data_IF_343845540649
#
_entry.id   IF_343845540649
#
_cell.length_a   1.000
_cell.length_b   1.000
_cell.length_c   1.000
_cell.angle_alpha   90.00
_cell.angle_beta   90.00
_cell.angle_gamma   90.00
#
_symmetry.space_group_name_H-M   'P 1'
#
loop_
_entity.id
_entity.type
_entity.pdbx_description
1 polymer ?
#
# COMPACT_ATOMS: atom_id res chain seq x y z
N UNK A 1 8.57 -23.89 12.80
CA UNK A 1 9.09 -24.53 13.78
C UNK A 1 7.61 -25.69 13.42
N UNK A 2 8.00 -26.63 14.22
CA UNK A 2 6.58 -27.42 14.32
C UNK A 2 5.26 -26.76 15.34
N UNK A 3 4.35 -26.61 14.73
CA UNK A 3 2.95 -25.98 15.44
C UNK A 3 2.70 -24.57 14.36
N UNK A 4 3.96 -24.42 14.01
CA UNK A 4 3.35 -22.89 12.63
C UNK A 4 2.42 -22.80 11.54
N UNK A 5 1.31 -22.57 11.55
CA UNK A 5 0.59 -22.38 10.29
C UNK A 5 1.57 -21.93 8.64
N UNK A 6 1.70 -22.95 8.28
CA UNK A 6 2.73 -22.31 7.47
C UNK A 6 1.88 -22.50 5.63
N UNK A 7 1.70 -21.55 5.11
CA UNK A 7 1.22 -20.86 4.03
C UNK A 7 1.85 -20.54 2.93
N UNK A 8 1.53 -20.59 1.59
CA UNK A 8 1.85 -20.23 0.08
C UNK A 8 1.01 -19.41 -0.72
N UNK A 9 0.64 -18.40 -0.81
CA UNK A 9 0.05 -18.32 -1.97
C UNK A 9 0.71 -17.63 -3.80
N UNK A 10 -0.03 -18.14 -4.20
CA UNK A 10 1.00 -18.00 -5.90
C UNK A 10 -0.56 -17.63 -6.21
N UNK A 11 -0.05 -16.55 -7.74
CA UNK A 11 -1.73 -15.77 -8.11
C UNK A 11 -0.49 -15.90 -9.39
N UNK A 12 -1.67 -15.90 -10.31
CA UNK A 12 -1.00 -15.53 -11.59
C UNK A 12 -2.33 -16.31 -12.78
N UNK A 13 -1.96 -15.41 -14.25
CA UNK A 13 -2.80 -16.00 -15.29
C UNK A 13 -1.82 -17.13 -15.60
N UNK A 14 -0.84 -17.41 -16.23
CA UNK A 14 -0.22 -18.19 -17.03
C UNK A 14 -0.47 -19.49 -16.24
N UNK A 15 -0.29 -20.70 -17.21
CA UNK A 15 -0.28 -22.23 -16.98
C UNK A 15 0.52 -22.80 -15.78
N UNK A 16 0.07 -23.15 -14.70
CA UNK A 16 0.60 -23.33 -13.55
C UNK A 16 1.95 -24.46 -13.77
N UNK A 17 1.94 -24.97 -14.98
CA UNK A 17 3.17 -25.61 -15.42
C UNK A 17 4.20 -24.92 -16.23
N UNK A 18 3.92 -23.52 -15.97
CA UNK A 18 4.71 -22.36 -16.90
C UNK A 18 6.22 -22.64 -15.70
N UNK A 19 7.56 -22.81 -17.24
CA UNK A 19 8.44 -23.12 -16.31
C UNK A 19 9.32 -24.25 -16.12
N UNK A 20 10.52 -24.09 -15.39
CA UNK A 20 10.88 -25.76 -15.99
C UNK A 20 10.99 -26.21 -14.65
N UNK A 21 10.03 -25.95 -13.39
CA UNK A 21 10.30 -26.59 -12.08
C UNK A 21 8.73 -27.44 -12.26
N UNK A 22 8.93 -28.55 -11.94
CA UNK A 22 7.87 -29.85 -12.21
C UNK A 22 7.27 -29.33 -10.81
N UNK A 23 5.53 -28.69 -10.86
CA UNK A 23 5.25 -27.98 -9.78
C UNK A 23 4.55 -29.85 -8.99
N UNK A 24 4.14 -30.47 -9.35
CA UNK A 24 3.33 -31.93 -9.07
C UNK A 24 4.75 -32.11 -7.94
N UNK A 25 5.82 -32.56 -8.19
CA UNK A 25 6.92 -33.08 -7.29
C UNK A 25 7.10 -31.73 -6.20
N UNK A 26 7.38 -30.10 -6.78
CA UNK A 26 7.23 -30.01 -5.52
C UNK A 26 6.45 -29.49 -4.48
N UNK A 27 4.79 -29.15 -4.71
CA UNK A 27 3.33 -29.51 -4.28
C UNK A 27 3.14 -30.42 -3.25
N UNK A 28 3.74 -31.82 -3.57
CA UNK A 28 4.17 -33.18 -3.00
C UNK A 28 5.11 -32.89 -1.56
N UNK A 29 6.57 -32.18 -2.30
CA UNK A 29 7.13 -31.96 -0.85
C UNK A 29 6.82 -30.63 -0.10
N UNK A 30 6.23 -29.74 -0.56
CA UNK A 30 5.46 -29.01 0.25
C UNK A 30 4.42 -29.73 1.45
N UNK A 31 3.57 -30.61 0.75
CA UNK A 31 3.06 -31.22 1.68
C UNK A 31 3.36 -31.78 2.63
N UNK A 32 4.77 -32.69 2.44
CA UNK A 32 5.01 -33.50 3.25
C UNK A 32 6.27 -32.72 4.68
N UNK A 33 6.22 -31.21 4.22
CA UNK A 33 6.77 -30.29 4.76
C UNK A 33 5.48 -29.92 5.86
N UNK A 34 4.22 -29.74 5.83
CA UNK A 34 3.52 -29.27 6.19
C UNK A 34 3.27 -27.75 5.80
N UNK A 35 3.31 -27.52 4.50
CA UNK A 35 2.85 -26.32 3.86
C UNK A 35 2.05 -26.65 2.87
N UNK A 36 1.17 -25.37 3.49
CA UNK A 36 -0.33 -25.70 2.67
C UNK A 36 0.48 -24.22 1.30
N UNK A 37 -0.12 -24.84 0.01
CA UNK A 37 0.15 -23.83 -1.25
C UNK A 37 -1.41 -23.73 -1.88
N UNK A 38 -1.89 -22.59 -1.56
CA UNK A 38 -2.91 -21.77 -2.23
C UNK A 38 -2.51 -21.30 -3.50
N UNK A 39 -3.90 -21.59 -4.74
CA UNK A 39 -3.34 -20.93 -6.01
C UNK A 39 -4.54 -19.83 -6.10
N UNK A 40 -4.13 -19.25 -6.47
CA UNK A 40 -5.01 -18.08 -7.62
C UNK A 40 -4.89 -17.70 -9.33
N UNK A 41 -5.69 -17.86 -9.68
CA UNK A 41 -5.95 -17.98 -11.02
C UNK A 41 -6.79 -17.01 -11.56
N UNK A 42 -5.98 -16.01 -12.32
CA UNK A 42 -6.33 -14.69 -12.40
C UNK A 42 -7.04 -14.91 -14.07
N UNK A 43 -8.52 -15.30 -13.72
CA UNK A 43 -9.27 -15.77 -15.05
C UNK A 43 -10.48 -16.65 -14.53
N UNK A 44 -10.95 -16.85 -16.00
CA UNK A 44 -11.81 -17.76 -15.72
C UNK A 44 -11.71 -19.48 -14.90
N UNK A 45 -12.29 -19.37 -14.56
CA UNK A 45 -11.94 -20.75 -13.29
C UNK A 45 -12.04 -22.27 -14.39
N UNK A 46 -12.88 -22.22 -15.25
CA UNK A 46 -12.55 -23.53 -16.07
C UNK A 46 -11.09 -23.38 -16.98
N UNK A 47 -10.18 -21.93 -17.21
CA UNK A 47 -9.09 -22.23 -17.68
C UNK A 47 -8.08 -22.28 -16.23
N UNK A 48 -8.48 -21.76 -14.92
CA UNK A 48 -7.38 -22.33 -14.24
C UNK A 48 -7.84 -23.99 -13.33
N UNK A 49 -8.71 -24.49 -13.53
CA UNK A 49 -8.54 -26.12 -13.30
C UNK A 49 -7.60 -26.67 -14.74
N UNK A 50 -7.87 -26.21 -15.92
CA UNK A 50 -7.33 -26.80 -17.13
C UNK A 50 -6.03 -26.79 -17.11
N UNK A 51 -5.25 -25.59 -17.15
CA UNK A 51 -3.92 -25.23 -16.88
C UNK A 51 -3.37 -25.21 -15.16
N UNK A 52 -3.79 -26.72 -14.74
CA UNK A 52 -3.04 -26.91 -13.57
C UNK A 52 -3.37 -26.49 -12.18
N UNK A 53 -4.04 -25.04 -12.18
CA UNK A 53 -4.10 -24.44 -10.67
C UNK A 53 -4.76 -24.70 -9.66
N UNK A 54 -5.59 -25.95 -9.85
CA UNK A 54 -6.33 -26.59 -9.09
C UNK A 54 -5.56 -27.45 -8.83
N UNK A 55 -4.90 -28.46 -9.44
CA UNK A 55 -4.52 -29.70 -8.99
C UNK A 55 -2.78 -29.17 -8.15
N UNK A 56 -2.11 -27.69 -9.08
CA UNK A 56 -1.21 -27.54 -7.75
C UNK A 56 -2.00 -27.32 -6.17
N UNK A 57 -2.87 -26.86 -6.42
CA UNK A 57 -3.49 -26.29 -4.77
C UNK A 57 -3.74 -27.57 -4.22
N UNK A 58 -4.06 -28.53 -4.62
CA UNK A 58 -4.84 -29.87 -4.28
C UNK A 58 -3.47 -30.55 -3.71
N UNK A 59 -2.59 -31.05 -4.42
CA UNK A 59 -0.91 -31.30 -4.02
C UNK A 59 -0.58 -31.03 -2.60
N UNK A 60 -0.79 -29.84 -2.14
CA UNK A 60 -0.08 -29.52 -0.64
C UNK A 60 -1.36 -29.01 -0.27
N UNK A 61 -2.46 -29.52 -0.28
CA UNK A 61 -3.97 -29.14 0.82
C UNK A 61 -3.47 -28.22 0.57
N UNK A 62 -3.81 -27.24 -0.48
CA UNK A 62 -4.22 -25.48 -0.18
C UNK A 62 -5.78 -25.79 -1.24
N UNK A 63 -6.26 -24.32 -1.13
CA UNK A 63 -7.46 -23.95 -1.74
C UNK A 63 -6.91 -23.19 -3.14
N UNK A 64 -7.85 -23.66 -4.21
CA UNK A 64 -7.97 -23.01 -5.18
C UNK A 64 -8.94 -21.98 -5.41
N UNK A 65 -7.90 -20.60 -5.49
CA UNK A 65 -9.46 -19.95 -5.78
C UNK A 65 -9.32 -19.14 -7.23
N UNK A 66 -10.27 -18.04 -7.81
CA UNK A 66 -10.21 -17.25 -9.05
C UNK A 66 -10.49 -15.64 -8.71
N UNK A 67 -9.81 -14.81 -9.51
CA UNK A 67 -9.77 -13.48 -9.29
C UNK A 67 -10.58 -13.71 -11.28
N UNK A 68 -11.58 -12.92 -11.02
CA UNK A 68 -11.96 -11.67 -12.54
C UNK A 68 -10.98 -10.52 -12.24
N UNK A 69 -9.86 -10.81 -13.29
CA UNK A 69 -9.07 -10.08 -13.60
C UNK A 69 -9.28 -8.54 -14.27
N UNK A 70 -10.59 -8.66 -14.71
CA UNK A 70 -11.16 -7.90 -15.64
C UNK A 70 -11.82 -6.91 -14.98
N UNK A 71 -12.34 -7.17 -13.44
CA UNK A 71 -13.34 -6.51 -12.81
C UNK A 71 -12.44 -5.96 -11.17
N UNK A 72 -12.47 -4.53 -12.34
CA UNK A 72 -11.97 -3.16 -11.41
C UNK A 72 -12.62 -3.67 -9.65
N UNK A 73 -11.63 -3.52 -8.99
CA UNK A 73 -12.41 -4.06 -7.28
C UNK A 73 -13.18 -1.97 -7.66
N UNK A 74 -14.04 -1.98 -7.25
CA UNK A 74 -14.93 -1.03 -7.52
C UNK A 74 -14.61 -0.19 -6.04
N UNK A 75 -14.64 1.09 -6.76
CA UNK A 75 -14.17 1.94 -5.59
C UNK A 75 -15.59 1.87 -4.70
N UNK A 76 -15.60 1.90 -3.90
CA UNK A 76 -16.41 2.51 -2.52
C UNK A 76 -16.26 3.51 -1.86
N UNK A 77 -17.66 4.53 -1.99
CA UNK A 77 -17.22 5.66 -1.16
C UNK A 77 -17.19 6.00 -0.17
N UNK A 78 -16.56 6.56 0.92
CA UNK A 78 -16.87 6.57 2.25
C UNK A 78 -17.15 8.17 2.42
N UNK A 79 -17.31 8.24 3.83
CA UNK A 79 -17.83 9.68 4.15
C UNK A 79 -16.53 10.46 4.66
N UNK A 80 -15.31 10.06 4.68
CA UNK A 80 -13.99 10.45 4.82
C UNK A 80 -13.58 11.05 3.93
N UNK A 81 -14.00 10.47 2.53
CA UNK A 81 -12.76 10.73 1.26
C UNK A 81 -12.97 11.90 0.76
N UNK A 82 -13.68 13.02 1.39
CA UNK A 82 -13.68 14.61 0.94
C UNK A 82 -12.55 14.95 1.55
N UNK A 83 -12.76 14.88 3.36
CA UNK A 83 -11.60 15.27 4.06
C UNK A 83 -10.42 14.62 3.76
N UNK A 84 -9.72 13.41 3.75
CA UNK A 84 -8.63 13.37 3.30
C UNK A 84 -8.56 13.55 1.69
N UNK A 85 -8.92 13.98 0.61
CA UNK A 85 -8.70 14.73 -0.43
C UNK A 85 -8.15 16.00 -0.31
N UNK A 86 -8.84 16.79 0.27
CA UNK A 86 -8.40 17.98 0.84
C UNK A 86 -7.61 18.30 1.43
N UNK A 87 -7.07 17.15 2.70
CA UNK A 87 -5.61 17.07 3.41
C UNK A 87 -4.55 16.65 2.33
N UNK A 88 -4.72 15.71 1.49
CA UNK A 88 -3.38 15.26 1.07
C UNK A 88 -3.68 16.65 -0.29
N UNK A 89 -4.15 17.73 -0.44
CA UNK A 89 -3.66 19.20 -0.99
C UNK A 89 -2.85 19.72 -0.08
N UNK A 90 -3.65 19.80 0.90
CA UNK A 90 -2.85 20.86 2.00
C UNK A 90 -1.42 20.24 2.54
N UNK A 91 -1.16 18.78 2.60
CA UNK A 91 0.14 18.48 3.07
C UNK A 91 1.13 19.14 1.68
N UNK A 92 0.67 18.77 0.46
CA UNK A 92 2.08 19.50 -0.44
C UNK A 92 1.98 20.78 0.00
N UNK A 93 1.49 21.59 0.28
CA UNK A 93 1.78 23.01 0.84
C UNK A 93 2.95 23.08 2.15
N UNK A 94 3.20 21.71 2.69
CA UNK A 94 3.96 22.17 3.75
C UNK A 94 5.27 21.62 3.16
N UNK A 95 5.56 21.15 1.89
CA UNK A 95 6.77 20.92 1.34
C UNK A 95 7.78 21.95 1.05
N UNK A 96 8.96 22.01 1.39
CA UNK A 96 9.39 23.50 1.00
C UNK A 96 11.03 22.50 0.11
N UNK A 97 10.92 22.80 -1.16
CA UNK A 97 11.91 22.76 -2.39
C UNK A 97 13.46 23.01 -2.03
N UNK A 98 14.43 22.34 -1.92
CA UNK A 98 15.69 23.05 -1.35
C UNK A 98 16.89 22.23 -2.59
N UNK A 99 17.75 22.81 -2.20
CA UNK A 99 19.29 22.15 -3.20
C UNK A 99 18.53 21.82 -4.37
N UNK A 100 19.33 20.96 -5.11
CA UNK A 100 20.15 21.13 -6.43
C UNK A 100 18.35 20.04 -7.01
N UNK A 101 18.18 19.52 -6.52
CA UNK A 101 17.29 18.17 -6.59
C UNK A 101 15.57 19.20 -6.26
N UNK A 102 15.76 20.20 -5.30
CA UNK A 102 14.26 21.18 -4.69
C UNK A 102 13.43 21.00 -5.63
N UNK A 103 13.68 21.68 -7.03
CA UNK A 103 12.39 22.02 -8.12
C UNK A 103 12.13 20.75 -8.97
N UNK A 104 12.81 19.67 -9.24
CA UNK A 104 12.63 18.33 -10.07
C UNK A 104 12.04 17.89 -9.07
N UNK A 105 11.69 16.99 -7.45
CA UNK A 105 11.20 16.73 -6.76
C UNK A 105 10.19 17.11 -6.47
N UNK A 106 9.80 18.49 -6.34
CA UNK A 106 8.63 19.18 -5.53
C UNK A 106 7.70 18.35 -7.21
N UNK A 107 8.18 18.72 -8.77
CA UNK A 107 7.30 18.54 -9.97
C UNK A 107 7.50 16.92 -9.78
N UNK A 108 8.05 15.93 -9.41
CA UNK A 108 7.75 14.77 -9.81
C UNK A 108 7.10 13.89 -8.57
N UNK A 109 6.90 14.90 -7.36
CA UNK A 109 5.61 14.77 -6.26
C UNK A 109 4.26 15.33 -6.99
N UNK A 110 4.26 16.18 -7.30
CA UNK A 110 2.69 16.49 -8.33
C UNK A 110 2.55 16.10 -9.54
N UNK A 111 3.81 15.17 -10.33
CA UNK A 111 3.12 14.30 -11.41
C UNK A 111 2.63 13.00 -10.56
N UNK A 112 3.02 12.54 -9.70
CA UNK A 112 2.56 11.27 -8.85
C UNK A 112 1.06 11.63 -8.29
N UNK A 113 0.92 12.44 -7.37
CA UNK A 113 -0.24 13.05 -7.17
C UNK A 113 -1.72 13.05 -8.24
N UNK A 114 -0.84 13.87 -9.46
CA UNK A 114 -1.83 13.61 -10.56
C UNK A 114 -2.05 12.12 -11.52
N UNK A 115 -1.12 11.45 -11.53
CA UNK A 115 -1.14 10.28 -12.07
C UNK A 115 -2.25 9.47 -11.12
N UNK A 116 -1.94 9.31 -9.38
CA UNK A 116 -2.74 8.57 -9.04
C UNK A 116 -4.57 9.70 -9.09
N UNK A 117 -4.24 10.52 -8.89
CA UNK A 117 -6.25 11.39 -9.38
C UNK A 117 -6.36 11.07 -10.61
N UNK A 118 -5.33 10.71 -11.56
CA UNK A 118 -5.56 10.08 -12.73
C UNK A 118 -6.71 8.55 -12.71
N UNK A 119 -5.92 8.06 -11.94
CA UNK A 119 -6.46 6.30 -12.14
C UNK A 119 -7.34 6.04 -11.70
N UNK A 120 -7.81 6.81 -10.31
CA UNK A 120 -9.42 6.55 -9.88
C UNK A 120 -9.32 7.39 -8.19
N UNK A 121 -10.47 7.45 -7.69
CA UNK A 121 -10.31 7.71 -6.41
C UNK A 121 -10.03 6.81 -5.50
N UNK A 122 -9.42 5.98 -5.32
CA UNK A 122 -9.08 4.85 -5.12
C UNK A 122 -7.77 5.27 -4.61
N UNK A 123 -7.14 4.83 -5.70
CA UNK A 123 -5.61 5.66 -5.89
C UNK A 123 -4.93 6.64 -5.00
N UNK A 124 -6.01 7.60 -5.48
CA UNK A 124 -6.04 9.57 -4.77
C UNK A 124 -5.97 9.57 -3.07
N UNK A 125 -6.60 8.47 -2.60
CA UNK A 125 -7.18 8.09 -1.56
C UNK A 125 -5.78 7.06 -0.53
N UNK A 126 -5.27 6.06 -1.30
CA UNK A 126 -3.74 5.19 -1.28
C UNK A 126 -2.61 6.28 -0.94
N UNK A 127 -2.56 7.07 -2.45
CA UNK A 127 -1.49 7.63 -1.99
C UNK A 127 -1.42 9.03 -1.19
N UNK A 128 -2.57 9.17 -0.93
CA UNK A 128 -2.76 10.33 0.55
C UNK A 128 -2.41 10.04 2.24
N UNK A 129 -2.91 8.46 2.20
CA UNK A 129 -2.67 7.56 3.21
C UNK A 129 -0.83 7.18 3.65
N UNK A 130 -0.13 7.27 1.99
CA UNK A 130 1.00 6.73 1.87
C UNK A 130 1.91 8.08 2.42
N UNK A 131 1.41 9.32 1.78
CA UNK A 131 2.13 10.67 2.10
C UNK A 131 2.23 10.59 3.82
N UNK A 132 1.22 10.13 4.61
CA UNK A 132 0.92 10.50 5.96
C UNK A 132 1.74 9.36 7.11
N UNK A 133 2.50 8.13 6.24
CA UNK A 133 3.48 7.55 6.82
C UNK A 133 4.42 7.33 7.36
N UNK A 134 5.26 7.32 8.50
CA UNK A 134 6.79 7.61 8.81
C UNK A 134 7.58 7.31 7.63
N UNK A 135 7.16 6.39 6.47
CA UNK A 135 8.74 5.64 5.92
C UNK A 135 8.21 6.96 4.79
N UNK A 136 7.43 7.68 4.19
CA UNK A 136 7.64 8.71 3.38
C UNK A 136 8.19 9.68 3.16
N UNK A 137 9.23 9.69 2.78
CA UNK A 137 10.45 11.06 3.36
C UNK A 137 11.19 11.39 2.08
N UNK A 138 10.76 12.92 1.90
CA UNK A 138 11.79 13.48 0.72
C UNK A 138 12.74 14.57 1.18
N UNK A 139 13.93 14.02 2.29
CA UNK A 139 14.83 14.61 2.50
C UNK A 139 15.82 15.26 0.91
N UNK A 140 15.89 14.49 0.36
CA UNK A 140 16.95 14.79 -0.74
C UNK A 140 16.17 16.30 -1.47
N UNK A 141 15.11 17.08 -1.48
CA UNK A 141 14.53 17.50 -2.36
C UNK A 141 13.52 18.56 -1.23
N UNK A 142 13.06 18.21 0.05
CA UNK A 142 11.96 18.75 1.10
C UNK A 142 12.98 19.39 2.11
N UNK A 143 13.14 20.81 2.29
CA UNK A 143 13.76 20.98 3.66
C UNK A 143 13.25 20.56 5.02
N UNK A 144 12.31 20.85 4.78
CA UNK A 144 11.38 20.40 6.33
C UNK A 144 12.01 18.87 6.91
N UNK A 145 11.31 17.41 5.57
CA UNK A 145 12.18 16.65 6.44
C UNK A 145 13.50 16.66 6.03
N UNK A 146 14.16 17.07 5.56
CA UNK A 146 15.73 17.35 5.31
C UNK A 146 15.76 17.38 7.18
N UNK A 147 15.24 18.73 7.59
CA UNK A 147 15.92 19.13 9.25
C UNK A 147 15.35 18.30 9.85
N UNK A 148 14.31 17.53 9.60
CA UNK A 148 13.49 16.70 10.99
C UNK A 148 14.33 15.29 11.35
N UNK A 149 14.77 14.83 9.92
CA UNK A 149 15.51 13.79 9.87
C UNK A 149 17.55 13.90 10.19
N UNK A 150 17.28 15.12 10.28
CA UNK A 150 18.73 15.75 10.69
C UNK A 150 19.77 15.35 9.56
N UNK A 151 19.11 15.26 8.40
CA UNK A 151 19.76 15.46 6.74
C UNK A 151 20.91 16.43 6.83
N UNK A 152 20.21 17.63 7.22
CA UNK A 152 20.87 18.86 6.57
C UNK A 152 20.76 19.81 8.41
N UNK A 153 21.58 20.99 8.82
CA UNK A 153 21.37 21.87 9.78
C UNK A 153 21.05 23.29 8.99
N UNK A 154 19.94 23.30 9.00
CA UNK A 154 19.12 24.76 8.18
C UNK A 154 20.44 25.81 8.24
N UNK A 155 20.75 26.13 9.43
CA UNK A 155 21.64 27.08 9.17
C UNK A 155 22.89 27.13 8.38
N UNK A 156 23.67 25.78 8.04
CA UNK A 156 24.56 25.21 7.25
C UNK A 156 24.00 25.53 5.65
N UNK A 157 22.93 25.41 5.28
CA UNK A 157 22.79 25.71 4.03
C UNK A 157 22.15 26.93 3.18
N UNK A 158 23.57 27.17 2.16
CA UNK A 158 23.51 28.26 1.16
C UNK A 158 22.19 28.68 0.46
N UNK A 159 22.09 30.30 1.09
CA UNK A 159 20.98 31.22 0.84
C UNK A 159 20.79 30.58 -0.60
N UNK A 160 21.46 30.50 -1.42
CA UNK A 160 21.16 29.72 -3.34
C UNK A 160 20.46 28.58 -3.45
N UNK A 161 20.31 27.51 -2.29
CA UNK A 161 19.91 26.81 -1.99
C UNK A 161 18.27 26.65 -1.88
N UNK A 162 17.60 27.98 -1.01
CA UNK A 162 16.37 27.84 -0.77
C UNK A 162 16.08 28.61 -1.83
N UNK A 163 14.46 28.26 -1.40
CA UNK A 163 13.06 29.24 -2.45
C UNK A 163 13.52 30.74 -1.91
N UNK A 164 13.25 31.35 -3.17
CA UNK A 164 13.57 33.17 -2.79
C UNK A 164 12.66 33.29 -1.76
N UNK A 165 11.66 32.85 -1.10
CA UNK A 165 10.74 33.43 0.17
C UNK A 165 11.55 33.37 0.86
N UNK A 166 12.31 32.42 1.27
CA UNK A 166 13.01 31.82 2.54
C UNK A 166 14.42 32.98 2.29
N UNK A 167 15.18 32.87 0.85
CA UNK A 167 16.41 33.38 0.85
C UNK A 167 16.33 35.15 1.78
N UNK A 168 15.37 35.62 2.07
CA UNK A 168 15.25 37.00 2.12
C UNK A 168 14.89 36.92 3.60
N UNK A 169 14.58 35.83 4.70
CA UNK A 169 14.84 35.67 5.86
C UNK A 169 16.05 35.19 6.12
N UNK A 170 16.21 36.23 7.95
CA UNK A 170 16.72 35.69 8.90
C UNK A 170 17.09 34.30 8.94
N UNK A 171 18.16 34.25 9.44
CA UNK A 171 18.22 32.63 10.14
C UNK A 171 17.08 32.13 10.92
N UNK A 172 16.81 33.11 12.01
CA UNK A 172 15.65 32.98 13.20
C UNK A 172 14.05 32.45 12.45
N UNK A 173 14.13 33.71 11.47
CA UNK A 173 12.89 33.68 10.66
C UNK A 173 12.65 31.72 9.69
N UNK A 174 13.64 31.95 9.23
CA UNK A 174 13.88 30.38 8.57
C UNK A 174 13.59 29.54 9.13
N UNK A 175 13.91 29.21 10.58
CA UNK A 175 14.01 28.14 11.14
C UNK A 175 12.49 28.40 12.11
N UNK A 176 12.03 29.59 12.15
CA UNK A 176 10.51 29.43 12.49
C UNK A 176 9.13 29.19 11.58
N UNK A 177 9.45 29.58 10.17
CA UNK A 177 8.79 28.98 8.97
C UNK A 177 8.74 27.31 8.84
N UNK A 178 10.50 26.87 8.54
CA UNK A 178 10.38 25.77 8.69
C UNK A 178 9.85 24.85 9.85
N UNK A 179 9.58 25.23 11.23
CA UNK A 179 8.93 24.46 12.21
C UNK A 179 7.56 24.48 12.24
N UNK A 180 7.24 25.69 11.63
CA UNK A 180 5.88 26.00 11.44
C UNK A 180 5.16 24.97 10.53
N UNK A 181 5.68 24.35 9.43
CA UNK A 181 5.38 23.88 8.31
C UNK A 181 5.51 22.52 8.46
N UNK A 182 7.07 21.99 9.78
CA UNK A 182 6.63 20.73 10.19
C UNK A 182 5.33 20.35 10.87
N UNK A 183 5.01 21.53 12.23
CA UNK A 183 3.74 21.01 12.64
C UNK A 183 2.43 20.92 12.09
N UNK A 184 2.18 22.04 10.45
CA UNK A 184 1.06 21.94 10.56
C UNK A 184 0.88 20.28 9.86
N UNK A 185 2.29 19.24 8.75
CA UNK A 185 2.12 18.68 8.38
C UNK A 185 1.85 17.03 9.75
N UNK A 186 2.86 17.62 10.87
CA UNK A 186 2.49 16.66 11.79
C UNK A 186 1.19 16.51 12.34
N UNK A 187 0.03 17.24 12.09
CA UNK A 187 -1.24 17.45 12.36
C UNK A 187 -1.99 16.92 10.93
N UNK A 188 -1.43 17.30 9.73
CA UNK A 188 -2.29 16.78 8.81
C UNK A 188 -2.13 14.85 8.45
N UNK A 189 -0.97 14.93 9.29
CA UNK A 189 -0.59 13.55 9.35
C UNK A 189 -1.13 12.81 10.02
N UNK A 190 -1.19 12.85 11.31
CA UNK A 190 -2.33 12.53 12.10
C UNK A 190 -3.28 12.70 11.70
N UNK A 191 -3.92 13.38 11.20
CA UNK A 191 -5.15 13.34 10.92
C UNK A 191 -5.75 12.29 9.98
N UNK A 192 -4.75 12.39 8.90
CA UNK A 192 -5.11 11.39 7.91
C UNK A 192 -5.12 9.95 8.66
N UNK A 193 -4.23 9.37 9.50
CA UNK A 193 -4.56 8.36 9.96
C UNK A 193 -5.43 7.78 10.64
N UNK A 194 -5.96 9.26 11.65
CA UNK A 194 -7.40 8.94 12.07
C UNK A 194 -8.19 8.64 11.31
N UNK A 195 -8.40 9.44 9.91
CA UNK A 195 -9.21 8.99 8.70
C UNK A 195 -8.86 7.73 8.09
N UNK A 196 -7.93 7.15 8.07
CA UNK A 196 -7.56 5.69 7.57
C UNK A 196 -8.21 4.89 8.32
N UNK A 197 -8.44 4.81 9.42
CA UNK A 197 -9.27 4.02 10.35
C UNK A 197 -10.50 4.13 10.72
N UNK A 198 -11.00 5.22 10.83
CA UNK A 198 -12.54 5.45 10.33
C UNK A 198 -12.60 4.90 9.07
N UNK A 199 -12.31 5.09 8.21
CA UNK A 199 -12.31 4.66 6.48
C UNK A 199 -12.85 3.10 6.33
N UNK A 200 -11.53 2.60 7.11
CA UNK A 200 -11.17 1.40 6.78
C UNK A 200 -12.45 0.55 7.52
N UNK A 201 -12.77 0.93 8.96
CA UNK A 201 -14.02 0.54 10.16
C UNK A 201 -15.50 0.59 9.13
N UNK A 202 -15.48 1.75 8.48
CA UNK A 202 -16.65 1.95 7.41
C UNK A 202 -16.99 0.77 6.33
N UNK A 203 -15.66 0.89 5.70
CA UNK A 203 -15.39 -0.16 4.51
C UNK A 203 -15.97 -1.51 5.29
N UNK A 204 -15.28 -2.09 6.03
CA UNK A 204 -15.91 -3.26 7.08
C UNK A 204 -17.27 -3.46 7.01
N UNK A 205 -17.82 -2.62 7.55
CA UNK A 205 -19.11 -2.25 7.95
C UNK A 205 -20.04 -2.49 6.36
N UNK A 206 -19.45 -1.32 5.63
CA UNK A 206 -20.17 -2.43 4.04
C UNK A 206 -19.97 -3.45 3.31
N UNK A 207 -18.82 -4.13 3.66
CA UNK A 207 -18.51 -5.26 3.04
C UNK A 207 -19.17 -6.71 3.65
N UNK A 208 -19.54 -6.52 5.15
CA UNK A 208 -20.34 -7.57 5.73
C UNK A 208 -21.67 -7.61 5.58
N UNK A 209 -22.23 -6.16 4.94
CA UNK A 209 -23.46 -6.01 4.60
C UNK A 209 -24.00 -6.03 2.74
N UNK A 210 -22.70 -6.32 2.51
CA UNK A 210 -22.61 -6.47 0.86
C UNK A 210 -22.37 -7.92 0.22
N UNK A 211 -21.92 -8.57 1.13
CA UNK A 211 -21.61 -9.96 1.16
C UNK A 211 -20.64 -10.70 -0.44
N UNK A 212 -19.71 -9.50 -0.34
CA UNK A 212 -19.01 -9.71 -2.09
C UNK A 212 -17.92 -11.36 -1.72
N UNK A 213 -18.18 -11.93 -2.44
CA UNK A 213 -16.57 -13.17 -1.99
C UNK A 213 -15.63 -12.92 -3.26
N UNK A 214 -15.75 -12.46 -3.59
CA UNK A 214 -14.56 -12.27 -4.93
C UNK A 214 -13.32 -11.59 -5.14
N UNK A 215 -13.35 -10.49 -3.80
CA UNK A 215 -11.56 -9.76 -3.85
C UNK A 215 -10.72 -10.95 -4.10
N UNK A 216 -9.13 -10.82 -4.24
CA UNK A 216 -7.90 -11.11 -3.43
C UNK A 216 -8.25 -11.41 -2.35
N UNK A 217 -8.70 -10.27 -1.52
CA UNK A 217 -8.00 -10.30 -0.04
C UNK A 217 -9.33 -11.59 0.70
N UNK A 218 -10.70 -11.23 0.47
CA UNK A 218 -11.38 -12.56 0.52
C UNK A 218 -11.30 -13.95 0.18
N UNK A 219 -10.63 -14.08 -0.98
CA UNK A 219 -9.99 -15.44 -1.24
C UNK A 219 -8.90 -15.85 -0.46
N UNK A 220 -7.94 -14.91 -0.01
CA UNK A 220 -6.55 -15.24 1.00
C UNK A 220 -7.87 -15.78 2.08
N UNK A 221 -8.06 -15.05 2.73
CA UNK A 221 -8.63 -15.01 3.99
C UNK A 221 -9.61 -16.08 4.25
N UNK A 222 -10.58 -16.41 3.51
CA UNK A 222 -11.40 -17.83 3.58
C UNK A 222 -10.26 -18.50 3.30
N UNK A 223 -9.18 -18.98 2.38
CA UNK A 223 -7.91 -20.22 2.41
C UNK A 223 -7.30 -20.22 3.36
N UNK A 224 -7.16 -19.15 4.25
CA UNK A 224 -6.37 -19.09 5.55
C UNK A 224 -6.81 -19.65 6.86
N UNK A 225 -8.27 -19.40 6.63
CA UNK A 225 -9.33 -19.60 7.94
C UNK A 225 -9.97 -21.10 8.17
N UNK A 226 -9.67 -21.68 6.82
CA UNK A 226 -10.14 -23.21 6.23
C UNK A 226 -8.89 -23.94 6.98
N UNK A 227 -7.87 -23.23 6.26
CA UNK A 227 -6.21 -24.30 6.76
C UNK A 227 -5.98 -24.31 8.09
N UNK A 228 -6.53 -22.94 8.70
CA UNK A 228 -6.25 -22.74 10.41
C UNK A 228 -7.33 -23.59 11.56
N UNK A 229 -8.53 -23.36 10.87
CA UNK A 229 -9.46 -24.51 10.92
C UNK A 229 -9.23 -25.71 11.08
N UNK A 230 -8.37 -26.44 9.86
CA UNK A 230 -8.11 -27.84 10.13
C UNK A 230 -7.09 -28.47 10.36
N UNK A 231 -6.18 -27.05 11.07
CA UNK A 231 -5.13 -27.62 12.16
C UNK A 231 -5.51 -27.06 13.11
N UNK A 232 -6.66 -26.87 14.23
CA UNK A 232 -7.04 -26.55 15.01
C UNK A 232 -6.31 -24.97 15.37
N UNK A 233 -5.73 -24.62 15.00
CA UNK A 233 -5.83 -22.87 14.61
C UNK A 233 -6.98 -21.78 14.89
N UNK A 234 -7.21 -20.81 15.97
CA UNK A 234 -8.36 -20.18 15.74
C UNK A 234 -7.68 -18.82 15.72
N UNK A 235 -8.08 -18.25 14.07
CA UNK A 235 -7.84 -16.69 13.99
C UNK A 235 -9.14 -16.14 14.22
N UNK A 236 -8.77 -14.78 14.87
CA UNK A 236 -9.60 -13.48 15.24
C UNK A 236 -10.11 -12.90 14.13
#
# INVERSE_FOLDING_TARGET
SPGDLKAVFIAGNEPFSQGPVDFRRVGARAHARDIAVNTIHCGPRLVGERTGWSEGARLADGTFGVLDQDRAVAYVPAPQDEEIARLSGAINETYIPYGAEGTAGQARQKAQDSNASSANRGASISRAFTKATGLYSNSVWDLVDAVNNKKVDLDSVKAAELPPALQKLTPDQRRAVVKEKAEERARIQARLQELEKDRKAYLAQVRRAEAAPDTLDAVMMQGLRDQAACRGFALQ
#
